data_IF_553572594806
#
_entry.id   IF_553572594806
#
_cell.length_a   1.000
_cell.length_b   1.000
_cell.length_c   1.000
_cell.angle_alpha   90.00
_cell.angle_beta   90.00
_cell.angle_gamma   90.00
#
_symmetry.space_group_name_H-M   'P 1'
#
loop_
_entity.id
_entity.type
_entity.pdbx_description
1 polymer ?
#
# COMPACT_ATOMS: atom_id res chain seq x y z
N UNK A 1 28.26 1.05 -6.27
CA UNK A 1 27.89 1.36 -4.95
C UNK A 1 27.17 1.45 -3.85
N UNK A 2 27.97 1.26 -2.79
CA UNK A 2 26.48 1.40 -1.29
C UNK A 2 26.21 2.81 -1.22
N UNK A 3 24.74 3.43 -1.40
CA UNK A 3 24.49 3.90 -0.70
C UNK A 3 24.66 4.27 0.54
N UNK A 4 25.15 5.96 0.68
CA UNK A 4 25.31 5.88 1.67
C UNK A 4 24.08 6.36 2.96
N UNK A 5 23.51 5.81 3.42
CA UNK A 5 22.41 6.12 4.92
C UNK A 5 22.36 7.08 5.61
N UNK A 6 21.58 7.75 5.53
CA UNK A 6 21.62 9.51 6.77
C UNK A 6 19.96 8.81 7.64
N UNK A 7 20.65 9.18 8.61
CA UNK A 7 20.42 8.40 10.07
C UNK A 7 19.28 9.51 10.39
N UNK A 8 18.13 9.91 9.89
CA UNK A 8 17.34 11.06 10.43
C UNK A 8 16.63 10.09 11.20
N UNK A 9 15.19 11.48 11.67
CA UNK A 9 14.22 10.37 12.42
C UNK A 9 13.06 9.73 11.76
N UNK A 10 13.27 9.33 10.15
CA UNK A 10 12.24 8.65 9.64
C UNK A 10 13.26 7.05 9.57
N UNK A 11 14.49 7.27 9.18
CA UNK A 11 15.58 6.64 9.27
C UNK A 11 15.28 5.64 11.06
N UNK A 12 14.74 6.75 12.14
CA UNK A 12 14.73 5.87 13.41
C UNK A 12 13.53 5.02 13.28
N UNK A 13 12.75 6.42 13.43
CA UNK A 13 11.47 5.38 12.94
C UNK A 13 10.65 3.98 12.12
N UNK A 14 11.81 4.04 11.14
CA UNK A 14 11.82 3.17 10.69
C UNK A 14 12.31 1.22 11.53
N UNK A 15 13.40 1.73 12.50
CA UNK A 15 14.00 0.72 12.87
C UNK A 15 13.01 0.78 14.26
N UNK A 16 12.35 1.43 14.59
CA UNK A 16 11.51 1.22 15.74
C UNK A 16 10.17 0.30 15.08
N UNK A 17 9.62 0.44 14.42
CA UNK A 17 8.74 -0.08 13.59
C UNK A 17 8.99 -1.37 13.39
N UNK A 18 10.09 -2.07 13.56
CA UNK A 18 10.54 -3.58 12.88
C UNK A 18 10.25 -4.27 14.55
N UNK A 19 9.42 -3.59 15.87
CA UNK A 19 9.65 -4.42 16.93
C UNK A 19 7.75 -4.51 17.18
N UNK A 20 7.29 -3.70 16.07
CA UNK A 20 5.88 -4.08 15.28
C UNK A 20 5.76 -5.40 15.09
N UNK A 21 4.92 -6.24 15.63
CA UNK A 21 3.59 -7.64 14.62
C UNK A 21 4.00 -7.23 13.35
N UNK A 22 3.27 -6.65 12.76
CA UNK A 22 3.12 -6.20 11.65
C UNK A 22 4.12 -5.35 10.70
N UNK A 23 4.45 -4.32 10.70
CA UNK A 23 6.18 -3.63 10.88
C UNK A 23 6.81 -4.36 10.42
N UNK A 24 7.17 -5.08 11.12
CA UNK A 24 8.23 -6.09 11.11
C UNK A 24 8.50 -6.78 10.20
N UNK A 25 7.35 -7.60 9.82
CA UNK A 25 6.63 -8.38 8.56
C UNK A 25 7.09 -7.65 7.01
N UNK A 26 6.35 -6.11 7.32
CA UNK A 26 5.94 -5.25 6.36
C UNK A 26 7.49 -4.48 5.60
N UNK A 27 8.48 -4.25 6.88
CA UNK A 27 9.90 -4.15 6.53
C UNK A 27 10.14 -5.34 5.46
N UNK A 28 10.77 -6.33 6.06
CA UNK A 28 10.79 -7.08 5.85
C UNK A 28 10.67 -7.94 4.41
N UNK A 29 9.49 -7.57 4.20
CA UNK A 29 9.39 -7.84 2.20
C UNK A 29 9.46 -6.73 1.60
N UNK A 30 9.90 -5.73 2.48
CA UNK A 30 10.57 -4.17 1.44
C UNK A 30 12.70 -4.92 1.23
N UNK A 31 12.58 -5.34 2.61
CA UNK A 31 14.04 -5.49 2.31
C UNK A 31 14.59 -6.59 1.12
N UNK A 32 13.91 -7.55 1.17
CA UNK A 32 14.00 -8.98 -0.15
C UNK A 32 12.79 -7.96 -1.36
N UNK A 33 12.38 -7.28 -1.51
CA UNK A 33 11.35 -6.53 -2.82
C UNK A 33 12.53 -6.73 -4.05
N UNK A 34 11.53 -7.71 -5.34
CA UNK A 34 12.41 -8.00 -6.58
C UNK A 34 12.88 -6.84 -6.81
N UNK A 35 12.56 -5.76 -7.33
CA UNK A 35 12.88 -4.27 -7.50
C UNK A 35 13.10 -3.40 -6.87
N UNK A 36 14.13 -3.61 -5.55
CA UNK A 36 14.88 -2.66 -4.83
C UNK A 36 15.79 -1.78 -5.45
N UNK A 37 16.39 -2.63 -6.46
CA UNK A 37 17.70 -1.87 -7.18
C UNK A 37 17.08 -0.84 -8.58
N UNK A 38 16.08 -1.34 -8.00
CA UNK A 38 15.19 -0.42 -9.60
C UNK A 38 14.43 0.81 -9.24
N UNK A 39 14.00 0.45 -8.19
CA UNK A 39 12.80 1.61 -7.79
C UNK A 39 13.06 2.51 -6.73
N UNK A 40 13.08 3.77 -6.26
CA UNK A 40 12.96 4.79 -5.77
C UNK A 40 12.29 4.45 -4.62
N UNK A 41 10.85 4.15 -4.43
CA UNK A 41 9.99 3.80 -3.84
C UNK A 41 9.61 2.15 -3.47
N UNK A 42 9.40 1.71 -2.52
CA UNK A 42 9.30 0.39 -2.46
C UNK A 42 7.98 0.34 -1.17
N UNK A 43 7.03 -0.21 -1.28
CA UNK A 43 5.61 -0.43 -1.04
C UNK A 43 5.50 -1.82 -0.59
N UNK A 44 4.94 -2.26 0.88
CA UNK A 44 4.09 -3.56 0.95
C UNK A 44 2.84 -2.93 1.66
N UNK A 45 2.49 -4.21 1.53
CA UNK A 45 0.72 -3.77 2.25
C UNK A 45 0.33 -5.73 3.03
N UNK A 46 -0.21 -5.61 4.64
CA UNK A 46 -0.67 -6.86 4.82
C UNK A 46 -1.97 -6.56 4.83
N UNK A 47 -2.51 -7.64 4.69
CA UNK A 47 -4.61 -8.10 4.92
C UNK A 47 -4.24 -8.64 5.97
N UNK A 48 -5.25 -8.06 7.02
CA UNK A 48 -5.57 -8.67 8.54
C UNK A 48 -6.59 -8.69 9.14
N UNK A 49 -7.35 -9.71 9.75
CA UNK A 49 -8.19 -10.27 10.00
C UNK A 49 -8.52 -11.28 11.59
N UNK A 50 -8.44 -10.58 12.82
CA UNK A 50 -8.47 -11.23 13.65
C UNK A 50 -6.94 -12.06 14.00
N UNK A 51 -6.27 -11.09 14.00
CA UNK A 51 -4.66 -11.46 13.96
C UNK A 51 -4.32 -12.37 12.73
N UNK A 52 -5.00 -12.94 12.21
CA UNK A 52 -4.54 -13.62 11.36
C UNK A 52 -4.20 -12.82 9.28
N UNK A 53 -3.21 -13.23 8.82
CA UNK A 53 -2.76 -12.46 7.62
C UNK A 53 -3.45 -13.21 6.38
N UNK A 54 -3.93 -12.59 5.95
CA UNK A 54 -5.47 -13.21 4.58
C UNK A 54 -4.26 -12.83 3.23
N UNK A 55 -3.72 -12.24 3.41
CA UNK A 55 -2.94 -11.42 1.64
C UNK A 55 -1.83 -10.66 2.21
N UNK A 56 -0.90 -10.54 1.45
CA UNK A 56 0.20 -10.04 1.20
C UNK A 56 0.97 -9.35 -0.18
N UNK A 57 1.26 -7.92 -0.20
CA UNK A 57 1.61 -8.00 -1.48
C UNK A 57 3.01 -6.77 -1.49
N UNK A 58 3.82 -6.89 -2.51
CA UNK A 58 4.66 -5.28 -2.74
C UNK A 58 4.40 -4.91 -4.04
N UNK A 59 4.44 -3.67 -4.33
CA UNK A 59 4.61 -2.94 -5.49
C UNK A 59 5.44 -3.51 -6.56
N UNK A 60 5.24 -3.39 -8.09
CA UNK A 60 5.31 -3.61 -9.10
C UNK A 60 5.40 -2.84 -10.64
N UNK A 61 6.08 -2.63 -10.90
CA UNK A 61 6.42 -1.57 -12.28
C UNK A 61 5.57 -2.55 -13.64
N UNK A 62 4.52 -3.30 -13.01
CA UNK A 62 3.46 -3.50 -14.17
C UNK A 62 2.18 -3.69 -14.00
N UNK A 63 1.52 -4.22 -14.50
CA UNK A 63 -0.25 -4.16 -14.07
C UNK A 63 -0.31 -5.81 -14.49
N UNK A 64 -1.26 -6.26 -13.45
CA UNK A 64 -2.12 -7.86 -13.38
C UNK A 64 -3.06 -7.67 -13.51
N UNK A 65 -4.28 -9.09 -14.03
CA UNK A 65 -5.07 -8.49 -14.98
C UNK A 65 -6.51 -8.33 -13.82
N UNK A 66 -5.96 -8.51 -12.67
CA UNK A 66 -6.92 -7.91 -11.39
C UNK A 66 -6.52 -6.76 -11.03
N UNK A 67 -4.98 -5.89 -11.64
CA UNK A 67 -5.15 -4.21 -11.22
C UNK A 67 -5.93 -3.36 -12.84
N UNK A 68 -5.83 -4.22 -13.89
CA UNK A 68 -6.21 -3.34 -15.03
C UNK A 68 -6.98 -2.14 -15.14
N UNK A 69 -8.10 -2.65 -14.00
CA UNK A 69 -9.41 -1.89 -14.43
C UNK A 69 -8.78 -0.41 -13.83
N UNK A 70 -7.72 -0.46 -13.35
CA UNK A 70 -7.29 0.47 -12.16
C UNK A 70 -5.85 1.15 -12.41
N UNK A 71 -5.69 0.50 -13.72
CA UNK A 71 -4.34 0.96 -14.54
C UNK A 71 -3.93 2.09 -14.66
N UNK A 72 -5.13 2.85 -15.72
CA UNK A 72 -4.96 4.11 -15.51
C UNK A 72 -4.57 5.60 -14.30
N UNK A 73 -5.20 5.26 -13.36
CA UNK A 73 -4.89 5.83 -12.27
C UNK A 73 -3.97 5.55 -11.29
N UNK A 74 -3.25 4.52 -11.41
CA UNK A 74 -2.39 4.14 -11.15
C UNK A 74 -0.70 3.67 -11.84
N UNK A 75 -0.98 4.71 -12.78
CA UNK A 75 -0.05 5.06 -13.58
C UNK A 75 0.70 3.94 -14.27
N UNK A 76 -0.34 2.79 -14.59
CA UNK A 76 -0.01 1.52 -15.08
C UNK A 76 0.66 1.00 -14.03
N UNK A 77 1.31 0.84 -12.93
CA UNK A 77 1.74 0.25 -11.72
C UNK A 77 1.01 -0.44 -11.26
N UNK A 78 1.29 -1.51 -10.80
CA UNK A 78 0.50 -2.59 -9.40
C UNK A 78 0.78 -2.06 -8.11
N UNK A 79 0.10 -1.72 -7.27
CA UNK A 79 -0.11 -0.96 -5.74
C UNK A 79 0.38 -2.33 -5.00
N UNK A 80 1.07 -1.98 -4.02
CA UNK A 80 0.88 -2.91 -2.95
C UNK A 80 -0.18 -3.85 -2.72
N UNK A 81 -1.36 -2.39 -2.34
CA UNK A 81 -2.62 -3.03 -2.41
C UNK A 81 -2.95 -4.07 -3.19
N UNK A 82 -3.20 -3.61 -4.19
CA UNK A 82 -3.78 -4.41 -4.97
C UNK A 82 -3.37 -6.12 -5.28
N UNK A 83 -1.84 -6.09 -4.96
CA UNK A 83 -1.15 -7.12 -4.81
C UNK A 83 -1.50 -8.01 -3.79
N UNK A 84 -1.94 -7.34 -2.54
CA UNK A 84 -2.49 -7.79 -0.91
C UNK A 84 -3.72 -8.92 -1.44
N UNK A 85 -4.44 -7.89 -1.97
CA UNK A 85 -5.95 -8.07 -1.87
C UNK A 85 -6.09 -9.99 -3.10
N UNK A 86 -4.90 -9.05 -4.31
CA UNK A 86 -4.66 -10.39 -5.71
C UNK A 86 -4.35 -11.98 -4.49
N UNK A 87 -3.27 -11.22 -3.65
CA UNK A 87 -2.67 -12.78 -3.38
C UNK A 87 -3.82 -13.64 -2.07
N UNK A 88 -4.65 -12.84 -1.69
CA UNK A 88 -6.09 -13.19 -0.60
C UNK A 88 -6.89 -15.05 -0.98
N UNK A 89 -6.65 -16.11 -1.08
CA UNK A 89 -7.52 -16.97 -1.60
C UNK A 89 -8.87 -16.99 -1.71
N UNK A 90 -9.33 -16.07 -0.76
CA UNK A 90 -11.13 -16.01 -0.90
C UNK A 90 -11.47 -14.45 -0.61
N UNK A 91 -11.53 -13.39 -1.43
CA UNK A 91 -11.65 -12.10 -1.28
C UNK A 91 -12.69 -11.90 -1.06
N UNK A 92 -13.97 -12.44 -0.83
CA UNK A 92 -15.38 -12.68 -0.07
C UNK A 92 -15.14 -12.32 1.10
N UNK A 93 -13.88 -13.09 1.76
CA UNK A 93 -13.49 -13.06 3.26
C UNK A 93 -12.64 -11.41 3.65
N UNK A 94 -12.75 -10.52 2.95
CA UNK A 94 -12.20 -9.15 3.36
C UNK A 94 -13.11 -8.24 4.06
N UNK A 95 -14.47 -8.51 4.28
CA UNK A 95 -15.62 -7.79 5.27
C UNK A 95 -14.48 -7.41 6.21
N UNK A 96 -14.63 -6.44 7.03
CA UNK A 96 -14.17 -6.30 8.52
C UNK A 96 -12.61 -6.36 8.79
N UNK A 97 -11.77 -6.57 7.73
CA UNK A 97 -10.22 -6.76 7.48
C UNK A 97 -9.40 -5.24 7.53
N UNK A 98 -8.50 -5.39 8.03
CA UNK A 98 -7.53 -4.10 8.64
C UNK A 98 -6.68 -4.71 7.59
N UNK A 99 -6.11 -3.24 6.43
CA UNK A 99 -4.79 -3.33 5.90
C UNK A 99 -3.57 -2.45 6.45
N UNK A 100 -2.43 -3.23 6.40
CA UNK A 100 -1.12 -2.61 7.21
C UNK A 100 -0.42 -2.05 6.03
N UNK A 101 0.00 -0.82 5.50
CA UNK A 101 1.03 -0.69 4.51
C UNK A 101 2.55 0.27 5.33
N UNK A 102 3.45 0.21 4.31
CA UNK A 102 4.66 0.52 4.56
C UNK A 102 4.98 1.09 3.56
N UNK A 103 6.09 2.07 3.52
CA UNK A 103 6.67 2.66 2.12
C UNK A 103 8.06 3.03 2.14
N UNK A 104 9.30 3.22 2.17
CA UNK A 104 10.46 3.12 2.42
C UNK A 104 10.78 4.20 0.79
N UNK A 105 11.63 4.77 1.08
CA UNK A 105 12.72 5.66 -0.49
C UNK A 105 14.07 4.39 -0.47
N UNK A 106 14.79 4.51 -1.59
CA UNK A 106 15.99 3.62 -1.94
C UNK A 106 17.11 3.95 -0.91
N UNK A 107 16.71 4.78 -0.43
CA UNK A 107 17.90 4.69 1.60
C UNK A 107 16.94 4.07 2.78
N UNK A 108 16.29 3.64 2.05
CA UNK A 108 15.16 2.57 3.66
C UNK A 108 14.58 3.75 4.60
N UNK A 109 14.65 4.76 4.30
CA UNK A 109 14.00 5.93 4.90
C UNK A 109 12.53 5.55 4.58
N UNK A 110 11.77 5.69 6.09
CA UNK A 110 10.40 5.65 6.12
C UNK A 110 9.65 6.52 5.21
N UNK A 111 8.24 6.67 4.52
CA UNK A 111 7.55 7.38 3.85
C UNK A 111 5.94 7.02 4.20
N UNK A 112 5.35 8.57 3.57
CA UNK A 112 3.68 8.25 3.58
C UNK A 112 3.43 7.24 2.65
N UNK A 113 2.52 6.07 3.48
CA UNK A 113 1.87 5.00 2.70
C UNK A 113 0.78 5.49 2.63
N UNK A 114 -0.47 5.84 3.03
CA UNK A 114 -1.77 6.61 2.49
C UNK A 114 -1.99 5.81 1.12
N UNK A 115 -2.68 5.06 0.93
CA UNK A 115 -3.55 4.83 -0.18
C UNK A 115 -3.65 5.62 -1.10
N UNK A 116 -3.58 5.85 -2.45
CA UNK A 116 -4.57 6.58 -3.40
C UNK A 116 -5.67 6.36 -3.74
N UNK A 117 -6.24 7.31 -3.92
CA UNK A 117 -7.31 7.09 -4.25
C UNK A 117 -8.14 6.10 -4.77
N UNK A 118 -7.71 5.03 -5.97
CA UNK A 118 -7.72 4.11 -6.83
C UNK A 118 -7.96 2.95 -5.61
N UNK A 119 -6.93 2.93 -5.26
CA UNK A 119 -6.59 1.54 -3.92
C UNK A 119 -7.55 1.86 -2.80
N UNK A 120 -8.19 3.31 -2.42
CA UNK A 120 -9.77 3.45 -1.79
C UNK A 120 -10.46 2.69 -2.05
N UNK A 121 -10.60 3.42 -3.40
CA UNK A 121 -12.13 2.77 -3.91
C UNK A 121 -11.85 1.24 -3.94
N UNK A 122 -10.83 0.70 -4.20
CA UNK A 122 -11.01 -0.83 -4.26
C UNK A 122 -10.91 -1.76 -2.76
N UNK A 123 -10.22 -0.53 -2.11
CA UNK A 123 -10.32 -1.37 -0.78
C UNK A 123 -12.03 -1.18 -0.11
N UNK A 124 -12.21 -0.43 -0.03
CA UNK A 124 -13.46 -0.16 0.00
C UNK A 124 -14.82 -0.97 -0.79
N UNK A 125 -14.49 -1.33 -1.72
CA UNK A 125 -15.54 -2.24 -2.16
C UNK A 125 -15.19 -3.41 -2.02
N UNK A 126 -14.06 -4.16 -1.39
CA UNK A 126 -13.85 -5.47 -0.56
C UNK A 126 -14.32 -5.53 0.76
N UNK A 127 -14.66 -4.37 1.32
CA UNK A 127 -15.19 -4.23 2.51
C UNK A 127 -14.36 -3.99 3.60
N UNK A 128 -12.93 -4.14 3.54
CA UNK A 128 -11.71 -3.22 4.15
C UNK A 128 -12.21 -2.31 4.98
N UNK A 129 -12.47 -2.04 6.18
CA UNK A 129 -12.61 -1.46 6.93
C UNK A 129 -11.81 -0.45 7.82
N UNK A 130 -10.31 -0.23 8.09
CA UNK A 130 -9.21 0.12 8.25
C UNK A 130 -8.20 0.08 7.54
N UNK A 131 -7.44 1.33 7.35
CA UNK A 131 -5.86 1.26 6.99
C UNK A 131 -5.39 1.66 8.42
N UNK A 132 -4.03 1.08 8.27
CA UNK A 132 -2.96 1.24 9.23
C UNK A 132 -1.67 1.64 8.15
N UNK A 133 -1.45 2.72 8.24
CA UNK A 133 -0.10 3.09 6.86
C UNK A 133 1.23 4.06 7.55
N UNK A 134 2.08 3.64 7.22
CA UNK A 134 3.31 4.62 7.67
C UNK A 134 3.39 5.96 7.10
N UNK A 135 4.15 6.67 8.23
CA UNK A 135 4.24 8.22 7.63
C UNK A 135 6.05 8.41 7.70
N UNK A 136 6.57 9.61 7.51
CA UNK A 136 7.94 10.00 7.20
C UNK A 136 8.30 9.86 9.59
N UNK A 137 7.27 9.75 9.99
CA UNK A 137 7.92 9.37 11.26
C UNK A 137 7.18 8.95 12.42
N UNK A 138 6.57 7.41 11.80
CA UNK A 138 5.30 6.56 12.33
C UNK A 138 4.69 5.92 11.50
N UNK A 139 3.02 5.74 12.72
CA UNK A 139 2.19 5.07 11.34
C UNK A 139 0.99 5.84 12.02
N UNK A 140 -0.01 5.83 11.27
CA UNK A 140 -1.44 6.36 11.71
C UNK A 140 -2.37 5.47 10.80
N UNK A 141 -3.62 5.93 10.99
CA UNK A 141 -4.70 4.97 10.98
C UNK A 141 -6.17 5.66 10.34
N UNK A 142 -6.64 5.52 9.47
CA UNK A 142 -7.81 5.76 8.45
C UNK A 142 -8.82 4.96 8.92
N UNK A 143 -9.70 5.34 9.20
CA UNK A 143 -11.47 4.69 8.91
C UNK A 143 -12.16 4.41 7.34
N UNK A 144 -11.95 3.27 6.85
CA UNK A 144 -12.67 3.52 5.34
C UNK A 144 -13.94 3.53 5.22
N UNK A 145 -14.49 4.58 5.14
CA UNK A 145 -16.18 4.62 5.55
C UNK A 145 -16.23 5.95 3.69
N UNK A 146 -17.19 5.97 3.44
CA UNK A 146 -17.43 6.57 2.44
C UNK A 146 -17.07 8.22 2.47
N UNK A 147 -16.91 8.67 3.90
CA UNK A 147 -16.06 10.03 3.65
C UNK A 147 -14.50 9.78 2.87
N UNK A 148 -14.49 8.85 3.53
CA UNK A 148 -12.45 8.55 3.19
C UNK A 148 -12.44 8.68 1.41
N UNK A 149 -13.38 8.25 0.63
CA UNK A 149 -13.22 8.33 -0.79
C UNK A 149 -13.29 9.75 -0.98
N UNK A 150 -12.00 9.67 -2.19
CA UNK A 150 -12.12 10.65 -3.30
C UNK A 150 -12.56 10.41 -4.49
N UNK A 151 -13.73 11.43 -5.00
CA UNK A 151 -13.60 11.12 -6.72
C UNK A 151 -12.45 10.78 -7.67
N UNK A 152 -12.42 10.00 -8.32
CA UNK A 152 -11.92 9.23 -9.16
C UNK A 152 -11.88 10.28 -10.71
N UNK A 153 -11.01 11.15 -10.97
CA UNK A 153 -10.49 12.18 -11.71
C UNK A 153 -9.52 11.90 -12.75
N UNK A 154 -9.68 12.36 -13.88
CA UNK A 154 -8.83 11.56 -14.85
C UNK A 154 -8.01 13.21 -15.32
N UNK A 155 -6.83 13.58 -14.83
CA UNK A 155 -6.29 15.02 -14.93
C UNK A 155 -6.47 15.23 -16.07
N UNK A 156 -6.17 13.99 -17.22
CA UNK A 156 -5.30 14.49 -18.67
C UNK A 156 -6.67 14.69 -19.71
N UNK A 157 -7.99 14.21 -18.99
CA UNK A 157 -9.21 14.69 -19.59
C UNK A 157 -9.84 15.78 -19.29
N UNK A 158 -9.69 16.71 -18.09
CA UNK A 158 -10.23 17.71 -17.58
C UNK A 158 -11.47 17.73 -17.75
N UNK A 159 -11.70 17.58 -16.13
CA UNK A 159 -13.46 17.25 -15.99
C UNK A 159 -14.32 16.16 -15.90
N UNK A 160 -13.74 15.18 -16.21
CA UNK A 160 -14.15 14.04 -16.59
C UNK A 160 -13.92 13.35 -15.16
N UNK A 161 -15.42 13.25 -14.16
CA UNK A 161 -15.24 12.05 -13.17
C UNK A 161 -15.44 10.76 -13.62
N UNK A 162 -14.41 10.05 -13.29
CA UNK A 162 -14.04 8.32 -13.85
C UNK A 162 -14.88 7.45 -12.05
N UNK A 163 -16.04 7.21 -12.77
CA UNK A 163 -16.19 5.97 -11.72
C UNK A 163 -15.57 4.77 -11.26
N UNK A 164 -15.90 4.31 -10.75
CA UNK A 164 -14.77 2.93 -10.17
C UNK A 164 -15.36 1.64 -10.64
N UNK A 165 -14.67 0.83 -11.11
CA UNK A 165 -14.84 0.08 -11.75
C UNK A 165 -15.20 -1.12 -10.45
N UNK A 166 -16.10 -1.75 -10.19
CA UNK A 166 -16.87 -3.22 -9.53
C UNK A 166 -15.91 -4.34 -9.75
#
# INVERSE_FOLDING_TARGET
>A
SKKRIIKDESYFAAQELRNHRYYRLLLSLLDEHPHRDGSSHLHSSLIVKGGSILGRGVNAPFVTAFGARYAYHCNFQLHSEFAAVASCRRKSNLRGCTIYNAKVNAHGKLRNSKPCPSCRQMLFNYGIKKVVYSTDTGIEVMKLNEDALIPLVDTRYSDEIVEPAL
#
